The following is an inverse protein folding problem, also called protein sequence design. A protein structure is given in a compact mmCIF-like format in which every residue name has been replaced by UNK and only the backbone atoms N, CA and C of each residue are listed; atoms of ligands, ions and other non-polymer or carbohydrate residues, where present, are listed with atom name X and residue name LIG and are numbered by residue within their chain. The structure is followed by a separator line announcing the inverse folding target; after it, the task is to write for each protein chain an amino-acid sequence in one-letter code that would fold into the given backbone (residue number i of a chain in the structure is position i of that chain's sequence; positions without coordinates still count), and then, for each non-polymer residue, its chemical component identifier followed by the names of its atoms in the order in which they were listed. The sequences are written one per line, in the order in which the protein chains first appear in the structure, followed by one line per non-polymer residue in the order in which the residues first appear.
data_IF_916089070215
#
_entry.id   IF_916089070215
#
_cell.length_a   1.000
_cell.length_b   1.000
_cell.length_c   1.000
_cell.angle_alpha   90.00
_cell.angle_beta   90.00
_cell.angle_gamma   90.00
#
_symmetry.space_group_name_H-M   'P 1'
#
loop_
_entity.id
_entity.type
_entity.pdbx_description
1 polymer ?
#
# COMPACT_ATOMS: atom_id res chain seq x y z
N UNK A 1 -13.25 6.77 9.61
CA UNK A 1 -12.97 6.36 10.98
C UNK A 1 -11.86 6.23 11.55
N UNK A 2 -10.60 5.37 10.86
CA UNK A 2 -9.28 5.14 10.88
C UNK A 2 -8.44 6.79 10.44
N UNK A 3 -8.67 7.53 10.13
CA UNK A 3 -7.95 9.24 9.91
C UNK A 3 -8.22 9.98 10.95
N UNK A 4 -9.60 10.16 11.32
CA UNK A 4 -9.79 11.20 12.49
C UNK A 4 -9.49 9.85 14.04
N UNK A 5 -8.99 9.17 14.13
CA UNK A 5 -8.02 8.01 15.28
C UNK A 5 -6.68 8.85 15.11
N UNK A 6 -6.11 9.00 13.83
CA UNK A 6 -4.76 9.55 13.52
C UNK A 6 -5.03 11.31 13.99
N UNK A 7 -5.74 11.82 13.98
CA UNK A 7 -5.89 13.36 13.95
C UNK A 7 -6.08 13.53 15.37
N UNK A 8 -7.04 12.78 16.05
CA UNK A 8 -7.02 12.46 17.63
C UNK A 8 -6.00 12.42 18.32
N UNK A 9 -5.13 11.29 18.05
CA UNK A 9 -3.60 11.17 18.32
C UNK A 9 -2.80 12.47 17.93
N UNK A 10 -2.11 12.84 17.41
CA UNK A 10 -1.13 13.70 16.80
C UNK A 10 -2.04 15.22 17.17
N UNK A 11 -3.34 15.65 16.91
CA UNK A 11 -3.96 16.71 17.91
C UNK A 11 -3.66 17.02 19.36
N UNK A 12 -3.50 15.46 20.00
CA UNK A 12 -3.13 15.72 21.36
C UNK A 12 -1.54 15.27 22.13
N UNK A 13 -0.77 15.27 21.24
CA UNK A 13 0.55 15.88 21.50
C UNK A 13 1.32 16.59 21.57
N UNK A 14 1.86 16.54 22.55
CA UNK A 14 2.88 17.92 23.03
C UNK A 14 4.65 16.95 22.48
N UNK A 15 4.70 15.78 21.79
CA UNK A 15 5.75 14.92 21.35
C UNK A 15 6.33 15.65 19.69
N UNK A 16 7.53 15.50 19.10
CA UNK A 16 7.55 15.77 17.92
C UNK A 16 6.63 14.24 17.01
N UNK A 17 6.07 14.48 16.20
CA UNK A 17 5.63 13.10 15.50
C UNK A 17 6.58 12.98 14.14
N UNK A 18 6.38 11.70 14.11
CA UNK A 18 7.13 11.00 12.80
C UNK A 18 6.13 10.42 12.32
N UNK A 19 5.62 10.41 10.50
CA UNK A 19 4.39 10.13 10.11
C UNK A 19 5.44 8.82 8.94
N UNK A 20 4.79 7.99 9.12
CA UNK A 20 5.12 6.97 7.91
C UNK A 20 3.98 7.21 6.80
N UNK A 21 4.72 7.78 5.33
CA UNK A 21 3.45 8.25 4.20
C UNK A 21 3.87 8.52 3.11
N UNK A 22 3.45 8.88 2.03
CA UNK A 22 3.47 9.97 1.26
C UNK A 22 3.22 11.43 1.71
N UNK A 23 4.52 12.17 1.55
CA UNK A 23 4.48 13.59 2.08
C UNK A 23 3.13 14.48 0.82
N UNK A 24 2.90 14.09 -0.14
CA UNK A 24 1.95 14.70 -0.98
C UNK A 24 0.76 14.30 -0.94
N UNK A 25 0.79 13.18 -0.10
CA UNK A 25 -1.01 13.19 0.06
C UNK A 25 -1.66 13.50 0.46
N UNK A 26 -3.04 13.49 0.39
CA UNK A 26 -3.85 14.34 1.22
C UNK A 26 -4.23 14.02 2.18
N UNK A 27 -4.19 13.08 2.79
CA UNK A 27 -4.22 12.46 4.24
C UNK A 27 -2.83 12.77 4.82
N UNK A 28 -2.12 12.29 4.20
CA UNK A 28 -0.57 12.82 5.31
C UNK A 28 -0.64 14.24 5.56
N UNK A 29 -0.92 15.47 4.07
CA UNK A 29 -1.41 16.62 4.69
C UNK A 29 -1.85 16.96 5.69
N UNK A 30 -3.25 16.06 5.60
CA UNK A 30 -4.02 16.62 7.00
C UNK A 30 -3.65 15.88 8.20
N UNK A 31 -3.26 15.29 8.22
CA UNK A 31 -2.40 14.59 9.45
C UNK A 31 -1.34 15.55 10.26
N UNK A 32 -0.28 16.12 8.95
CA UNK A 32 0.70 17.18 9.03
C UNK A 32 -0.45 18.48 10.14
N UNK A 33 -1.22 18.69 9.57
CA UNK A 33 -2.31 20.60 9.45
C UNK A 33 -3.05 19.92 11.08
N UNK A 34 -3.13 18.66 11.50
CA UNK A 34 -3.71 18.14 12.60
C UNK A 34 -2.80 18.46 14.11
N UNK A 35 -1.41 18.18 13.61
CA UNK A 35 -0.54 18.34 14.84
C UNK A 35 -0.29 19.40 15.53
N UNK A 36 -0.28 19.54 16.72
CA UNK A 36 -0.08 20.69 17.37
C UNK A 36 1.45 21.84 16.88
N UNK A 37 2.53 21.36 16.50
CA UNK A 37 3.85 21.79 16.50
C UNK A 37 4.35 21.28 14.96
N UNK A 38 3.69 21.56 13.51
CA UNK A 38 3.71 21.51 12.03
C UNK A 38 5.26 21.26 12.39
N UNK A 39 5.94 22.37 12.45
CA UNK A 39 7.30 21.89 12.06
C UNK A 39 8.32 20.82 13.28
N UNK A 40 7.83 20.46 13.78
CA UNK A 40 8.33 19.24 14.61
C UNK A 40 7.83 17.77 14.08
N UNK A 41 7.10 18.02 12.78
CA UNK A 41 6.55 16.64 11.90
C UNK A 41 7.36 16.22 11.44
N UNK A 42 7.82 15.19 11.23
CA UNK A 42 8.58 14.43 9.72
C UNK A 42 7.87 13.65 9.59
N UNK A 43 8.04 13.76 7.63
CA UNK A 43 7.24 12.46 7.12
C UNK A 43 8.24 11.50 6.40
N UNK A 44 8.14 10.36 6.48
CA UNK A 44 8.96 9.08 5.75
C UNK A 44 8.39 8.82 4.96
N UNK A 45 8.80 8.44 4.04
CA UNK A 45 8.30 7.39 2.53
C UNK A 45 8.75 5.59 2.99
N UNK A 46 10.25 5.28 3.74
CA UNK A 46 10.70 3.97 4.30
C UNK A 46 11.79 4.44 5.26
N UNK A 47 11.61 3.29 5.22
CA UNK A 47 12.65 2.48 6.95
C UNK A 47 14.59 3.42 6.59
N UNK A 48 14.80 3.62 5.19
CA UNK A 48 15.74 3.89 4.83
C UNK A 48 16.06 5.57 4.95
N UNK A 49 15.05 6.51 4.74
CA UNK A 49 14.29 7.70 4.57
C UNK A 49 14.53 8.21 6.79
N UNK A 50 13.99 7.00 7.69
CA UNK A 50 13.96 7.25 8.93
C UNK A 50 14.88 7.26 9.66
N UNK A 51 15.86 6.17 8.97
CA UNK A 51 17.40 5.84 9.58
C UNK A 51 18.55 6.95 9.33
N UNK A 52 18.06 7.87 8.50
CA UNK A 52 19.13 9.14 7.57
C UNK A 52 18.63 10.05 8.45
N UNK A 53 17.23 10.29 9.11
CA UNK A 53 17.18 11.05 9.98
C UNK A 53 17.19 11.24 11.13
N UNK A 54 17.51 10.05 11.87
CA UNK A 54 18.07 9.73 12.77
C UNK A 54 19.48 9.40 13.27
N UNK A 55 20.14 9.06 12.19
CA UNK A 55 21.73 9.60 11.90
C UNK A 55 22.25 11.37 11.79
N UNK A 56 21.52 11.77 11.43
CA UNK A 56 21.49 12.98 11.64
C UNK A 56 21.09 13.73 12.89
N UNK A 57 20.81 13.03 14.10
CA UNK A 57 20.24 13.23 15.27
C UNK A 57 18.86 14.43 14.92
N UNK A 58 17.93 15.01 14.07
CA UNK A 58 17.14 15.22 14.22
C UNK A 58 16.49 15.45 15.43
N UNK A 59 16.02 14.23 15.91
CA UNK A 59 15.53 14.27 17.36
C UNK A 59 16.12 13.48 18.77
N UNK A 60 16.70 13.86 19.38
CA UNK A 60 17.16 13.52 20.55
C UNK A 60 17.12 11.83 21.17
N UNK A 61 17.79 10.98 21.30
CA UNK A 61 17.18 9.63 21.50
C UNK A 61 16.24 9.45 22.63
N UNK A 62 16.80 10.24 23.93
CA UNK A 62 15.68 9.69 24.59
C UNK A 62 15.11 10.92 25.01
N UNK A 63 14.12 11.75 23.84
CA UNK A 63 13.00 12.38 23.83
C UNK A 63 11.51 11.84 23.52
N UNK A 64 10.53 12.24 24.05
CA UNK A 64 9.55 11.48 23.69
C UNK A 64 8.83 11.85 22.42
N UNK A 65 8.67 10.62 21.63
CA UNK A 65 8.35 10.76 20.25
C UNK A 65 7.14 10.22 20.20
N UNK A 66 6.14 10.21 18.79
CA UNK A 66 5.07 9.42 18.52
C UNK A 66 5.21 9.31 17.01
N UNK A 67 5.19 7.92 16.67
CA UNK A 67 4.74 7.79 15.37
C UNK A 67 3.79 7.02 15.04
N UNK A 68 3.22 7.30 13.81
CA UNK A 68 2.04 7.06 13.42
C UNK A 68 2.36 6.32 11.62
N UNK A 69 1.41 5.97 11.10
CA UNK A 69 1.19 5.62 9.49
C UNK A 69 0.36 5.84 8.80
N UNK A 70 0.09 6.86 7.30
CA UNK A 70 -0.90 6.58 6.96
C UNK A 70 -1.48 5.49 6.97
N UNK A 71 -2.99 5.49 6.46
CA UNK A 71 -3.74 4.26 6.65
C UNK A 71 -3.93 3.13 5.68
N UNK A 72 -3.26 3.85 4.64
CA UNK A 72 -2.90 2.90 3.00
C UNK A 72 -1.38 2.53 2.87
N UNK A 73 -0.68 2.69 4.48
CA UNK A 73 0.97 2.88 3.96
C UNK A 73 1.17 1.20 3.59
N UNK A 74 2.10 0.98 3.11
CA UNK A 74 2.76 -0.42 2.98
C UNK A 74 2.77 -1.17 4.25
N UNK A 75 2.78 -1.94 5.12
CA UNK A 75 2.38 -2.87 5.82
C UNK A 75 3.76 -3.17 5.94
N UNK A 76 4.84 -4.29 5.05
CA UNK A 76 6.27 -4.34 4.86
C UNK A 76 7.21 -3.05 5.11
N UNK A 77 6.80 -1.93 5.15
CA UNK A 77 7.89 -0.92 5.18
C UNK A 77 7.37 -0.56 6.69
N UNK A 78 6.02 -0.02 6.85
CA UNK A 78 5.97 -0.14 8.24
C UNK A 78 6.24 -0.87 9.44
N UNK A 79 6.66 -2.35 9.15
CA UNK A 79 7.55 -2.86 10.11
C UNK A 79 8.89 -2.52 9.74
N UNK A 80 9.57 -2.21 8.75
CA UNK A 80 10.86 -2.12 8.89
C UNK A 80 10.85 -0.62 9.28
N UNK A 81 10.01 0.34 9.04
CA UNK A 81 10.11 1.66 9.87
C UNK A 81 10.18 1.66 11.58
N UNK A 82 9.04 0.45 12.02
CA UNK A 82 9.12 0.43 13.39
C UNK A 82 10.76 -0.64 14.07
N UNK A 83 10.95 -1.18 13.24
CA UNK A 83 12.29 -1.83 14.00
C UNK A 83 13.15 -0.57 14.34
N UNK A 84 13.62 -0.01 12.67
CA UNK A 84 14.35 1.17 12.60
C UNK A 84 14.26 2.12 14.06
N UNK A 85 12.81 2.81 14.21
CA UNK A 85 12.37 3.70 15.22
C UNK A 85 13.05 3.12 16.07
N UNK A 86 12.60 1.99 17.35
CA UNK A 86 13.08 1.13 18.35
C UNK A 86 14.53 1.30 18.41
N UNK A 87 15.31 0.92 17.33
CA UNK A 87 16.54 0.99 17.03
C UNK A 87 17.20 2.45 17.69
N UNK A 88 16.37 3.21 17.18
CA UNK A 88 17.22 4.66 17.54
C UNK A 88 16.89 5.55 18.57
N UNK A 89 15.51 5.26 18.90
CA UNK A 89 14.55 6.06 20.18
C UNK A 89 14.08 5.24 20.97
N UNK A 90 14.74 5.61 21.99
CA UNK A 90 14.51 4.65 23.22
C UNK A 90 13.20 5.25 24.09
N UNK A 91 12.62 6.36 23.26
CA UNK A 91 11.50 6.86 24.48
C UNK A 91 9.84 7.25 23.12
N UNK A 92 9.72 6.43 22.25
CA UNK A 92 9.18 6.09 21.48
C UNK A 92 7.78 5.85 21.19
N UNK A 93 6.44 6.02 20.93
CA UNK A 93 5.09 5.74 21.65
C UNK A 93 4.87 5.66 20.02
N UNK A 94 4.57 4.09 19.76
CA UNK A 94 4.27 3.69 18.30
C UNK A 94 3.19 3.18 18.27
N UNK A 95 1.93 4.25 17.34
CA UNK A 95 0.63 3.68 17.09
C UNK A 95 0.09 2.74 15.74
N UNK A 96 0.19 2.16 15.75
CA UNK A 96 -0.16 0.91 14.36
C UNK A 96 -1.83 1.54 13.80
N UNK A 97 -1.71 2.63 12.67
CA UNK A 97 -2.51 3.37 12.18
C UNK A 97 -2.65 3.04 10.91
N UNK A 98 -2.23 1.78 10.71
CA UNK A 98 -2.64 0.98 9.25
C UNK A 98 -3.78 0.51 9.07
N UNK A 99 -5.01 0.98 8.44
CA UNK A 99 -6.17 -0.11 8.59
C UNK A 99 -6.14 -1.70 8.13
N UNK A 100 -6.86 -2.17 9.71
CA UNK A 100 -6.70 -3.34 9.00
C UNK A 100 -7.54 -4.50 7.86
N UNK A 101 -8.36 -3.76 7.37
CA UNK A 101 -8.46 -4.15 5.67
C UNK A 101 -7.49 -3.73 4.41
N UNK A 102 -7.31 -2.89 5.05
CA UNK A 102 -5.65 -2.36 3.83
C UNK A 102 -4.60 -3.46 4.39
N UNK A 103 -4.28 -4.04 5.26
CA UNK A 103 -3.49 -4.87 5.50
C UNK A 103 -3.32 -6.22 5.03
N UNK A 104 -4.48 -6.48 5.38
CA UNK A 104 -5.10 -8.20 5.06
C UNK A 104 -5.10 -7.81 3.36
N UNK A 105 -5.71 -7.05 2.69
CA UNK A 105 -5.71 -7.05 1.54
C UNK A 105 -4.00 -6.85 0.58
N UNK A 106 -3.27 -6.46 1.39
CA UNK A 106 -1.90 -6.18 1.12
C UNK A 106 -1.42 -8.04 1.27
N UNK A 107 -1.45 -8.24 2.29
CA UNK A 107 -1.03 -9.91 2.29
C UNK A 107 -1.68 -10.76 1.52
N UNK A 108 -2.83 -10.65 1.20
CA UNK A 108 -3.45 -11.49 0.08
C UNK A 108 -3.28 -11.28 -1.17
N UNK A 109 -3.17 -10.19 -1.41
CA UNK A 109 -2.37 -9.98 -2.83
C UNK A 109 -0.94 -10.11 -3.03
N UNK A 110 -0.30 -9.99 -2.03
CA UNK A 110 1.08 -10.32 -1.86
C UNK A 110 1.36 -12.45 -1.89
N UNK A 111 0.42 -12.53 -1.46
CA UNK A 111 0.15 -14.17 -1.39
C UNK A 111 -0.31 -14.62 -2.85
N UNK A 112 -0.82 -14.31 -3.07
CA UNK A 112 -2.20 -14.15 -4.67
C UNK A 112 -0.74 -14.28 -5.44
N UNK A 113 -0.37 -12.74 -5.61
CA UNK A 113 1.18 -12.70 -6.96
C UNK A 113 2.14 -13.47 -6.63
N UNK A 114 2.23 -14.44 -5.86
CA UNK A 114 3.77 -15.35 -5.88
C UNK A 114 2.87 -16.49 -6.18
N UNK A 115 1.80 -16.62 -6.51
CA UNK A 115 1.29 -18.06 -7.24
C UNK A 115 0.83 -17.56 -8.50
N UNK A 116 0.98 -16.30 -9.04
CA UNK A 116 0.23 -16.00 -10.30
C UNK A 116 1.58 -15.78 -11.26
N UNK A 117 1.10 -16.79 -12.50
CA UNK A 117 1.69 -15.51 -13.43
C UNK A 117 1.49 -14.15 -14.41
N UNK A 118 0.88 -13.67 -14.06
CA UNK A 118 0.13 -12.64 -14.56
C UNK A 118 -1.07 -12.20 -13.46
N UNK A 119 -0.51 -10.77 -12.78
CA UNK A 119 -2.08 -10.31 -11.63
C UNK A 119 -2.59 -8.77 -12.38
N UNK A 120 -4.03 -8.62 -12.23
CA UNK A 120 -5.13 -7.88 -12.92
C UNK A 120 -4.88 -7.03 -11.85
N UNK A 121 -4.67 -5.73 -11.33
CA UNK A 121 -4.98 -4.43 -10.25
C UNK A 121 -6.13 -3.89 -11.28
N UNK A 122 -7.29 -3.99 -10.04
CA UNK A 122 -8.85 -3.20 -10.01
C UNK A 122 -8.99 -2.01 -9.46
N UNK A 123 -8.92 -0.53 -9.97
CA UNK A 123 -9.19 0.38 -9.25
C UNK A 123 -9.20 1.76 -9.93
N UNK A 124 -9.24 2.58 -9.11
CA UNK A 124 -8.77 4.06 -9.46
C UNK A 124 -7.55 4.43 -9.26
N UNK A 125 -7.21 5.39 -10.79
CA UNK A 125 -5.40 5.35 -10.98
C UNK A 125 -4.85 5.91 -9.61
N UNK A 126 -5.83 7.41 -9.51
CA UNK A 126 -5.63 8.27 -7.72
C UNK A 126 -5.82 7.22 -6.73
N UNK A 127 -6.27 6.29 -6.66
CA UNK A 127 -6.63 5.14 -5.35
C UNK A 127 -4.85 4.83 -4.79
N UNK A 128 -4.31 5.52 -3.58
CA UNK A 128 -3.46 5.38 -3.06
C UNK A 128 -3.58 3.53 -2.04
N UNK A 129 -4.64 3.07 -2.23
CA UNK A 129 -4.33 1.85 -1.97
C UNK A 129 -4.12 0.66 -3.09
N UNK A 130 -5.20 1.22 -4.13
CA UNK A 130 -4.89 0.53 -5.35
C UNK A 130 -3.38 0.20 -6.00
N UNK A 131 -2.63 1.43 -6.10
CA UNK A 131 -1.11 1.52 -6.27
C UNK A 131 -0.34 0.59 -5.40
N UNK A 132 -0.92 0.75 -4.36
CA UNK A 132 0.23 -0.18 -3.55
C UNK A 132 -0.47 -1.90 -3.60
N UNK A 133 -1.34 -2.50 -4.27
CA UNK A 133 -1.31 -3.55 -4.45
C UNK A 133 -0.79 -3.73 -5.44
N UNK A 134 -0.78 -2.74 -6.70
CA UNK A 134 0.11 -2.85 -8.05
C UNK A 134 1.44 -3.02 -7.61
N UNK A 135 2.06 -2.48 -7.12
CA UNK A 135 3.34 -2.68 -6.50
C UNK A 135 3.84 -3.84 -5.88
N UNK A 136 3.10 -4.07 -4.98
CA UNK A 136 2.64 -5.44 -4.29
C UNK A 136 3.39 -6.43 -5.18
N UNK A 137 2.15 -6.75 -6.15
CA UNK A 137 1.99 -7.74 -7.09
C UNK A 137 3.37 -7.42 -8.37
N UNK A 138 3.92 -6.49 -8.51
CA UNK A 138 4.86 -6.01 -9.66
C UNK A 138 6.45 -6.58 -8.72
N UNK A 139 6.34 -6.96 -7.37
CA UNK A 139 7.57 -7.57 -6.81
C UNK A 139 7.88 -9.16 -7.41
N UNK A 140 7.07 -9.82 -7.79
CA UNK A 140 6.42 -11.20 -7.91
C UNK A 140 6.35 -11.89 -9.29
N UNK A 141 5.19 -10.65 -10.27
CA UNK A 141 5.06 -11.13 -11.43
C UNK A 141 4.84 -9.79 -12.29
N UNK A 142 4.40 -9.76 -13.80
CA UNK A 142 3.95 -8.95 -14.22
C UNK A 142 2.71 -8.27 -14.07
N UNK A 143 2.27 -7.21 -14.03
CA UNK A 143 0.68 -6.57 -13.73
C UNK A 143 0.08 -5.78 -14.59
N UNK A 144 -0.68 -5.74 -14.58
CA UNK A 144 -1.75 -5.14 -15.69
C UNK A 144 -2.59 -4.10 -14.24
N UNK A 145 -2.42 -2.89 -14.57
CA UNK A 145 -3.15 -1.99 -13.70
C UNK A 145 -4.56 -1.28 -14.80
N UNK A 146 -5.58 -1.64 -14.04
CA UNK A 146 -7.06 -1.26 -15.19
C UNK A 146 -8.07 -0.75 -14.16
N UNK A 147 -8.53 0.47 -14.56
CA UNK A 147 -9.97 0.78 -13.60
C UNK A 147 -11.07 -0.03 -14.00
N UNK A 148 -11.33 -0.05 -15.21
CA UNK A 148 -12.60 -0.84 -15.73
C UNK A 148 -11.94 -1.69 -16.83
N UNK A 149 -13.19 -2.10 -17.31
CA UNK A 149 -12.81 -3.69 -18.50
C UNK A 149 -12.41 -2.76 -19.86
N UNK A 150 -12.98 -1.76 -19.80
CA UNK A 150 -12.41 -1.00 -21.05
C UNK A 150 -11.11 -0.61 -21.18
N UNK A 151 -10.14 -0.42 -20.04
CA UNK A 151 -9.22 0.01 -20.44
C UNK A 151 -7.93 -1.50 -20.60
N UNK A 152 -8.49 -2.81 -20.54
CA UNK A 152 -8.08 -4.11 -20.95
C UNK A 152 -7.82 -4.31 -22.60
N UNK A 153 -6.28 -4.22 -22.60
CA UNK A 153 -5.73 -5.18 -24.04
C UNK A 153 -5.39 -6.50 -24.28
N UNK A 154 -6.42 -6.85 -25.05
CA UNK A 154 -6.26 -8.49 -25.74
C UNK A 154 -4.64 -8.48 -25.43
N UNK A 155 -4.10 -7.80 -26.77
CA UNK A 155 -2.74 -8.29 -27.19
C UNK A 155 -1.52 -7.89 -26.28
N UNK A 156 -1.82 -6.74 -25.32
CA UNK A 156 -1.26 -6.83 -24.39
C UNK A 156 -0.97 -7.63 -23.11
N UNK A 157 -2.63 -8.09 -23.03
CA UNK A 157 -2.05 -9.23 -21.87
C UNK A 157 -2.03 -10.58 -22.29
N UNK A 158 -1.67 -11.26 -23.96
CA UNK A 158 -1.23 -12.17 -24.34
C UNK A 158 0.05 -12.07 -24.29
N UNK A 159 0.78 -10.62 -24.40
CA UNK A 159 2.35 -10.49 -24.34
C UNK A 159 2.93 -10.97 -23.14
N UNK A 160 1.62 -10.92 -22.18
CA UNK A 160 2.38 -11.09 -20.58
C UNK A 160 2.71 -12.24 -20.66
N UNK A 161 1.87 -13.02 -21.19
CA UNK A 161 1.74 -14.52 -19.98
C UNK A 161 2.41 -15.64 -20.64
N UNK A 162 2.85 -16.00 -19.69
CA UNK A 162 4.19 -17.01 -20.32
C UNK A 162 4.04 -18.06 -21.47
N UNK A 163 4.79 -18.89 -22.09
CA UNK A 163 4.04 -19.44 -23.31
C UNK A 163 4.10 -20.88 -22.58
N UNK A 164 3.81 -21.23 -21.16
CA UNK A 164 3.96 -22.66 -20.35
C UNK A 164 2.51 -22.52 -19.77
N UNK A 165 1.33 -21.50 -20.12
CA UNK A 165 0.61 -21.19 -18.80
C UNK A 165 0.80 -20.95 -17.39
N UNK A 166 -0.08 -20.63 -16.99
CA UNK A 166 -0.38 -20.31 -15.52
C UNK A 166 -1.40 -19.83 -14.97
N UNK A 167 -1.62 -19.12 -13.80
CA UNK A 167 -2.76 -18.40 -12.97
C UNK A 167 -2.66 -17.37 -13.14
N UNK A 168 -3.61 -16.68 -13.50
CA UNK A 168 -3.99 -15.37 -13.73
C UNK A 168 -4.71 -14.82 -12.12
N UNK A 169 -4.28 -14.26 -11.42
CA UNK A 169 -4.65 -13.32 -10.31
C UNK A 169 -5.73 -11.65 -10.32
N UNK A 170 -6.37 -11.90 -9.94
CA UNK A 170 -7.17 -10.82 -10.01
C UNK A 170 -7.57 -10.35 -8.29
N UNK A 171 -6.96 -8.99 -8.55
CA UNK A 171 -6.95 -7.88 -7.12
C UNK A 171 -7.55 -6.96 -7.80
N UNK A 172 -8.48 -6.08 -6.32
CA UNK A 172 -9.23 -4.94 -6.30
C UNK A 172 -8.76 -3.65 -5.18
N UNK A 173 -8.89 -2.62 -5.85
CA UNK A 173 -9.07 -1.64 -4.26
C UNK A 173 -10.29 -2.07 -3.57
N UNK A 174 -9.62 -1.07 -2.39
CA UNK A 174 -11.10 -1.46 -1.37
C UNK A 174 -12.80 -0.70 -1.84
N UNK A 175 -12.59 0.33 -2.92
CA UNK A 175 -13.58 0.97 -3.29
C UNK A 175 -13.85 1.04 -4.49
N UNK A 176 -13.30 -0.05 -5.02
CA UNK A 176 -13.55 -0.59 -6.82
C UNK A 176 -15.12 -1.50 -6.25
N UNK A 177 -16.06 -1.08 -7.27
CA UNK A 177 -17.47 -1.72 -7.45
C UNK A 177 -17.35 -3.26 -7.85
N UNK A 178 -18.35 -4.04 -7.02
CA UNK A 178 -18.26 -5.39 -6.86
C UNK A 178 -18.74 -5.81 -8.86
N UNK A 179 -19.14 -4.80 -9.36
CA UNK A 179 -19.83 -5.23 -11.07
C UNK A 179 -18.35 -4.91 -11.64
N UNK A 180 -17.91 -3.85 -11.04
CA UNK A 180 -16.15 -3.73 -12.26
C UNK A 180 -15.66 -5.02 -12.01
N UNK A 181 -15.18 -5.13 -10.93
CA UNK A 181 -14.11 -6.82 -10.64
C UNK A 181 -15.35 -8.04 -11.44
N UNK A 182 -16.31 -7.87 -11.27
CA UNK A 182 -17.10 -9.05 -12.26
C UNK A 182 -17.21 -8.61 -13.84
N UNK A 183 -16.95 -7.55 -14.31
CA UNK A 183 -16.37 -7.32 -15.64
C UNK A 183 -15.00 -7.72 -15.59
N UNK A 184 -14.06 -7.07 -15.39
CA UNK A 184 -12.54 -7.77 -15.77
C UNK A 184 -12.64 -9.00 -15.67
N UNK A 185 -13.01 -9.75 -14.36
CA UNK A 185 -13.54 -10.68 -14.37
C UNK A 185 -13.50 -11.61 -15.87
N UNK A 186 -14.53 -11.67 -16.42
CA UNK A 186 -15.57 -12.05 -17.67
C UNK A 186 -14.87 -11.37 -18.81
N UNK A 187 -13.93 -10.56 -18.68
CA UNK A 187 -13.13 -9.80 -20.13
C UNK A 187 -11.67 -10.90 -20.20
N UNK A 188 -11.36 -10.88 -18.82
CA UNK A 188 -10.08 -11.75 -18.70
C UNK A 188 -10.15 -13.32 -19.10
N UNK A 189 -11.10 -13.87 -18.15
CA UNK A 189 -11.87 -15.47 -18.47
C UNK A 189 -12.21 -15.58 -20.51
N UNK A 190 -12.87 -14.48 -21.01
CA UNK A 190 -13.09 -14.38 -22.68
C UNK A 190 -11.85 -14.82 -23.24
N UNK A 191 -10.70 -13.65 -23.33
CA UNK A 191 -9.10 -13.97 -23.50
C UNK A 191 -8.25 -15.29 -22.94
N UNK A 192 -8.74 -15.48 -21.84
CA UNK A 192 -8.02 -16.84 -21.70
C UNK A 192 -8.39 -18.21 -21.91
N UNK A 193 -9.80 -18.67 -22.30
CA UNK A 193 -10.20 -19.93 -22.62
C UNK A 193 -9.91 -19.87 -24.05
N UNK A 194 -9.24 -18.92 -25.17
CA UNK A 194 -8.83 -19.22 -26.44
C UNK A 194 -6.83 -19.48 -26.05
N UNK A 195 -6.84 -19.52 -25.04
CA UNK A 195 -5.39 -20.19 -24.45
C UNK A 195 -5.61 -21.31 -23.46
N UNK A 196 -4.43 -22.38 -24.14
CA UNK A 196 -4.34 -23.44 -23.04
C UNK A 196 -3.61 -23.40 -22.22
N UNK A 197 -4.06 -24.08 -21.29
CA UNK A 197 -2.81 -23.70 -19.76
C UNK A 197 -2.88 -23.20 -18.99
N UNK A 198 -3.96 -21.86 -18.91
CA UNK A 198 -4.28 -20.88 -18.21
C UNK A 198 -5.18 -21.05 -17.25
N UNK A 199 -5.32 -20.99 -15.81
CA UNK A 199 -6.17 -20.70 -15.06
C UNK A 199 -6.55 -19.49 -14.30
N UNK A 200 -7.96 -19.30 -13.69
CA UNK A 200 -7.71 -18.10 -12.77
C UNK A 200 -8.38 -18.49 -11.01
N UNK A 201 -7.17 -17.62 -10.69
CA UNK A 201 -7.60 -17.11 -8.99
C UNK A 201 -8.07 -15.87 -8.70
N UNK A 202 -9.41 -15.48 -8.15
CA UNK A 202 -9.67 -14.60 -7.52
C UNK A 202 -9.94 -14.38 -5.90
N UNK A 203 -9.31 -13.17 -5.27
CA UNK A 203 -10.01 -13.03 -3.52
C UNK A 203 -10.50 -11.90 -3.49
#
# INVERSE_FOLDING_TARGET
MFVAKIHNIVSKSECPVIIAGDPDHPEVIGIVGHCRNPDEVTVVRDSDELEKIAELQKFPRQNALIMVAQTTFNSSKWQSCVQVAKKHYTNITIFDTICSATAERQKETEELARRSALMVTVGGKNSSNTAKLAQISQKHCPVIFTQDGSDIDKAAVLSLLPLQGGTVGITAGASTPAYIIKEVHRIMSEILNNEEGFDFMAE
#
